data_IF_770124175897
#
_entry.id   IF_770124175897
#
_cell.length_a   1.000
_cell.length_b   1.000
_cell.length_c   1.000
_cell.angle_alpha   90.00
_cell.angle_beta   90.00
_cell.angle_gamma   90.00
#
_symmetry.space_group_name_H-M   'P 1'
#
loop_
_entity.id
_entity.type
_entity.pdbx_description
1 polymer ?
#
# COMPACT_ATOMS: atom_id res chain seq x y z
N UNK A 1 11.42 15.72 -7.71
CA UNK A 1 11.66 13.94 -8.12
C UNK A 1 10.06 13.61 -8.05
N UNK A 2 9.92 13.21 -9.51
CA UNK A 2 8.53 12.31 -9.39
C UNK A 2 8.53 10.84 -8.38
N UNK A 3 7.36 10.54 -7.94
CA UNK A 3 7.05 9.20 -7.22
C UNK A 3 6.01 8.64 -7.76
N UNK A 4 6.31 7.39 -8.81
CA UNK A 4 5.33 7.09 -9.27
C UNK A 4 4.92 6.00 -8.01
N UNK A 5 3.41 5.46 -8.41
CA UNK A 5 3.28 4.49 -7.44
C UNK A 5 1.98 3.68 -7.45
N UNK A 6 2.16 2.13 -7.57
CA UNK A 6 0.98 1.58 -8.12
C UNK A 6 0.45 0.52 -7.10
N UNK A 7 -0.57 0.62 -6.53
CA UNK A 7 -1.35 -0.32 -5.70
C UNK A 7 -1.82 -1.77 -6.28
N UNK A 8 -1.21 -2.84 -5.62
CA UNK A 8 -1.30 -3.83 -6.27
C UNK A 8 -2.63 -4.24 -6.68
N UNK A 9 -2.68 -5.30 -7.17
CA UNK A 9 -4.38 -6.26 -7.84
C UNK A 9 -4.76 -6.83 -6.75
N UNK A 10 -5.80 -7.15 -7.31
CA UNK A 10 -6.74 -7.54 -6.39
C UNK A 10 -6.62 -9.03 -5.38
N UNK A 11 -6.37 -8.73 -3.69
CA UNK A 11 -6.02 -10.18 -3.26
C UNK A 11 -6.89 -10.97 -3.35
N UNK A 12 -6.56 -12.14 -3.43
CA UNK A 12 -7.27 -13.56 -3.23
C UNK A 12 -8.45 -13.88 -1.64
N UNK A 13 -9.02 -13.28 -0.73
CA UNK A 13 -9.63 -12.63 -0.12
C UNK A 13 -11.04 -12.29 0.09
N UNK A 14 -12.15 -12.83 0.67
CA UNK A 14 -13.12 -12.26 0.37
C UNK A 14 -13.24 -11.14 0.96
N UNK A 15 -14.15 -10.08 0.61
CA UNK A 15 -15.11 -9.02 0.77
C UNK A 15 -14.73 -8.80 1.73
N UNK A 16 -14.76 -7.69 2.82
CA UNK A 16 -15.27 -7.20 4.00
C UNK A 16 -14.30 -7.78 5.19
N UNK A 17 -13.14 -8.78 4.61
CA UNK A 17 -12.15 -8.93 5.69
C UNK A 17 -10.83 -8.15 5.37
N UNK A 18 -10.73 -7.86 7.04
CA UNK A 18 -9.76 -6.83 7.49
C UNK A 18 -7.92 -7.79 7.01
N UNK A 19 -7.51 -7.31 6.21
CA UNK A 19 -5.93 -7.31 6.00
C UNK A 19 -4.77 -6.23 5.91
N UNK A 20 -3.46 -6.40 6.14
CA UNK A 20 -2.52 -5.66 5.86
C UNK A 20 -1.44 -6.66 5.33
N UNK A 21 -0.92 -6.83 6.77
CA UNK A 21 0.55 -7.98 6.12
C UNK A 21 0.46 -9.31 6.06
N UNK A 22 -0.77 -9.70 6.30
CA UNK A 22 -1.09 -10.86 6.36
C UNK A 22 -1.22 -11.19 4.63
N UNK A 23 -0.26 -12.60 4.32
CA UNK A 23 0.52 -12.13 3.00
C UNK A 23 -0.20 -13.49 2.02
N UNK A 24 -1.18 -12.93 1.48
CA UNK A 24 -2.30 -13.03 0.64
C UNK A 24 -1.81 -13.36 -1.05
N UNK A 25 -2.52 -14.46 -1.40
CA UNK A 25 -2.49 -13.88 -2.69
C UNK A 25 -2.80 -13.22 -3.65
N UNK A 26 -2.94 -13.31 -5.18
CA UNK A 26 -3.65 -12.27 -6.00
C UNK A 26 -4.91 -12.76 -6.34
N UNK A 27 -5.99 -12.78 -6.98
CA UNK A 27 -7.10 -12.93 -6.99
C UNK A 27 -7.21 -13.65 -8.51
N UNK A 28 -8.26 -14.48 -8.91
CA UNK A 28 -8.16 -15.32 -10.21
C UNK A 28 -8.56 -13.71 -11.17
N UNK A 29 -8.77 -12.96 -10.91
CA UNK A 29 -9.09 -11.51 -11.95
C UNK A 29 -7.21 -10.92 -12.03
N UNK A 30 -6.22 -11.23 -11.78
CA UNK A 30 -5.09 -11.23 -11.21
C UNK A 30 -3.95 -10.67 -12.84
N UNK A 31 -4.67 -11.68 -14.05
CA UNK A 31 -4.09 -11.68 -15.66
C UNK A 31 -4.59 -10.66 -16.35
N UNK A 32 -5.77 -10.01 -15.54
CA UNK A 32 -6.73 -9.16 -16.45
C UNK A 32 -6.08 -7.86 -15.82
N UNK A 33 -6.33 -7.85 -14.63
CA UNK A 33 -5.93 -6.23 -13.91
C UNK A 33 -4.16 -6.31 -14.00
N UNK A 34 -3.54 -7.13 -14.07
CA UNK A 34 -2.10 -7.11 -14.04
C UNK A 34 -1.62 -6.53 -15.73
N UNK A 35 -2.54 -7.14 -16.79
CA UNK A 35 -2.10 -6.66 -17.94
C UNK A 35 -2.83 -4.95 -18.23
N UNK A 36 -4.10 -4.54 -17.31
CA UNK A 36 -4.15 -3.30 -17.18
C UNK A 36 -3.44 -2.40 -16.85
N UNK A 37 -2.11 -2.84 -15.76
CA UNK A 37 -1.70 -2.01 -15.18
C UNK A 37 -0.40 -2.21 -16.03
N UNK A 38 0.13 -2.68 -16.78
CA UNK A 38 0.96 -2.99 -17.92
C UNK A 38 1.00 -2.12 -19.10
N UNK A 39 -0.47 -1.64 -19.01
CA UNK A 39 -1.11 -0.28 -20.31
C UNK A 39 -0.53 0.67 -19.67
N UNK A 40 -0.32 1.00 -18.58
CA UNK A 40 -0.60 2.44 -17.53
C UNK A 40 0.84 3.01 -17.73
N UNK A 41 1.76 1.74 -17.68
CA UNK A 41 3.28 1.94 -17.49
C UNK A 41 3.56 2.40 -19.23
N UNK A 42 4.22 3.55 -19.47
CA UNK A 42 4.96 4.62 -20.17
C UNK A 42 5.96 4.81 -20.34
N UNK A 43 6.52 4.57 -19.19
CA UNK A 43 8.34 5.06 -19.32
C UNK A 43 9.09 4.02 -18.61
N UNK A 44 10.27 4.33 -18.55
CA UNK A 44 11.42 3.78 -17.49
C UNK A 44 11.56 4.22 -15.92
N UNK A 45 11.68 3.89 -15.24
CA UNK A 45 12.00 4.61 -13.92
C UNK A 45 13.23 4.01 -13.34
N UNK A 46 14.12 5.27 -12.92
CA UNK A 46 15.26 4.78 -12.12
C UNK A 46 15.32 4.14 -11.57
N UNK A 47 14.65 3.78 -10.34
CA UNK A 47 13.99 2.27 -9.42
C UNK A 47 12.72 1.84 -9.50
N UNK A 48 12.99 0.73 -9.53
CA UNK A 48 11.29 0.22 -9.19
C UNK A 48 11.34 -0.32 -7.90
N UNK A 49 11.03 -0.36 -6.80
CA UNK A 49 10.95 -1.18 -5.31
C UNK A 49 9.49 -1.55 -5.00
N UNK A 50 9.35 -2.72 -4.74
CA UNK A 50 8.63 -3.51 -4.55
C UNK A 50 8.36 -3.57 -3.02
N UNK A 51 7.24 -3.93 -2.29
CA UNK A 51 7.09 -4.28 -1.05
C UNK A 51 6.85 -5.89 -1.62
N UNK A 52 7.66 -6.84 -0.17
CA UNK A 52 8.08 -8.05 0.21
C UNK A 52 6.51 -8.66 0.10
N UNK A 53 5.52 -7.92 0.04
CA UNK A 53 4.22 -8.93 0.53
C UNK A 53 3.93 -9.61 -0.86
N UNK A 54 3.08 -11.03 -1.23
CA UNK A 54 3.63 -11.77 -2.34
C UNK A 54 2.44 -11.14 -3.72
N UNK A 55 1.60 -10.50 -3.25
CA UNK A 55 0.22 -9.52 -4.13
C UNK A 55 1.29 -8.50 -5.12
N UNK A 56 2.23 -7.92 -4.45
CA UNK A 56 3.15 -6.84 -4.86
C UNK A 56 4.29 -7.67 -6.02
N UNK A 57 4.63 -8.38 -5.09
CA UNK A 57 6.05 -9.22 -6.12
C UNK A 57 5.49 -10.30 -7.10
N UNK A 58 4.29 -10.54 -7.24
CA UNK A 58 3.63 -11.08 -8.52
C UNK A 58 3.59 -9.85 -9.06
N UNK A 59 2.87 -9.22 -9.10
CA UNK A 59 3.16 -7.89 -10.19
C UNK A 59 3.83 -7.58 -10.54
N UNK A 60 5.13 -7.43 -9.86
CA UNK A 60 6.39 -7.04 -10.12
C UNK A 60 6.91 -7.75 -11.25
N UNK A 61 7.41 -9.63 -11.00
CA UNK A 61 7.31 -10.08 -11.83
C UNK A 61 6.51 -10.57 -13.17
N UNK A 62 5.21 -10.26 -13.07
CA UNK A 62 4.09 -10.26 -14.61
C UNK A 62 4.80 -8.81 -15.34
N UNK A 63 5.15 -7.76 -14.79
CA UNK A 63 5.73 -6.79 -15.44
C UNK A 63 7.34 -6.45 -15.77
N UNK A 64 8.05 -7.95 -15.79
CA UNK A 64 9.00 -8.33 -16.19
C UNK A 64 9.70 -6.76 -15.96
N UNK A 65 10.15 -6.43 -14.89
CA UNK A 65 10.85 -4.93 -14.98
C UNK A 65 12.01 -5.36 -13.92
N UNK A 66 13.11 -5.03 -13.47
CA UNK A 66 14.25 -5.06 -13.02
C UNK A 66 13.80 -4.70 -11.41
N UNK A 67 13.81 -5.34 -10.13
CA UNK A 67 13.18 -4.17 -8.96
C UNK A 67 14.26 -4.64 -7.67
N UNK A 68 13.66 -3.72 -6.54
CA UNK A 68 14.51 -4.11 -5.41
C UNK A 68 13.49 -4.23 -4.55
N UNK A 69 13.83 -4.52 -3.25
CA UNK A 69 12.49 -5.14 -2.42
C UNK A 69 12.87 -4.03 -0.77
N UNK A 70 12.00 -3.17 -0.58
CA UNK A 70 11.77 -2.73 0.78
C UNK A 70 10.89 -3.06 1.67
N UNK A 71 11.17 -3.54 3.05
CA UNK A 71 10.32 -4.11 3.95
C UNK A 71 9.25 -2.84 4.37
N UNK A 72 9.98 -1.51 4.50
CA UNK A 72 9.07 -0.45 4.80
C UNK A 72 8.17 0.11 4.21
N UNK A 73 7.78 -0.59 3.28
CA UNK A 73 6.68 -0.20 2.08
C UNK A 73 6.03 -1.63 1.89
N UNK A 74 5.55 -2.28 2.99
CA UNK A 74 4.45 -3.18 3.47
C UNK A 74 3.09 -2.53 3.76
N UNK A 75 2.34 -3.39 3.82
CA UNK A 75 0.91 -2.40 4.20
C UNK A 75 0.79 -2.00 5.75
N UNK A 76 0.07 -1.26 6.06
CA UNK A 76 0.02 -1.38 7.45
C UNK A 76 -0.58 -2.67 8.80
N UNK A 77 0.28 -3.16 9.38
CA UNK A 77 0.06 -4.08 10.02
C UNK A 77 -1.55 -4.37 11.01
N UNK A 78 -2.38 -4.92 10.51
CA UNK A 78 -3.53 -4.77 11.42
C UNK A 78 -3.42 -6.29 12.43
N UNK A 79 -2.63 -6.53 12.93
CA UNK A 79 -2.58 -7.35 13.67
C UNK A 79 -3.16 -8.28 14.19
N UNK A 80 -4.09 -8.28 15.44
CA UNK A 80 -5.17 -8.99 15.63
C UNK A 80 -6.40 -9.28 14.79
N UNK A 81 -6.52 -7.97 13.72
CA UNK A 81 -8.01 -7.64 12.94
C UNK A 81 -7.40 -8.86 11.64
N UNK A 82 -6.08 -9.07 11.57
CA UNK A 82 -5.95 -9.44 9.94
C UNK A 82 -6.68 -10.90 10.01
N UNK A 83 -7.10 -11.07 8.86
CA UNK A 83 -8.11 -12.35 8.57
C UNK A 83 -9.46 -12.40 9.32
N UNK A 84 -9.44 -11.45 9.90
CA UNK A 84 -11.43 -11.00 10.50
C UNK A 84 -12.23 -10.72 10.09
N UNK A 85 -13.14 -10.79 9.50
CA UNK A 85 -14.18 -9.93 8.60
C UNK A 85 -14.61 -8.45 9.52
N UNK A 86 -14.73 -7.65 9.41
CA UNK A 86 -14.90 -5.97 9.70
C UNK A 86 -16.00 -5.97 10.19
N UNK A 87 -16.94 -7.09 10.46
CA UNK A 87 -18.05 -6.85 11.20
C UNK A 87 -18.13 -7.55 12.37
N UNK A 88 -17.38 -8.74 12.50
CA UNK A 88 -16.63 -9.21 13.64
C UNK A 88 -15.50 -9.10 14.69
N UNK A 89 -15.02 -7.66 14.21
CA UNK A 89 -14.04 -6.85 14.89
C UNK A 89 -15.13 -6.23 15.62
N UNK A 90 -14.30 -6.13 17.24
CA UNK A 90 -15.35 -5.48 18.43
C UNK A 90 -15.71 -3.80 17.91
N UNK A 91 -16.86 -3.03 18.12
CA UNK A 91 -17.39 -2.67 17.36
C UNK A 91 -16.63 -1.13 17.96
N UNK A 92 -16.68 -0.67 19.27
CA UNK A 92 -15.95 -0.22 20.17
C UNK A 92 -14.43 0.28 19.40
N UNK A 93 -13.86 -0.31 19.15
CA UNK A 93 -12.01 -0.49 18.75
C UNK A 93 -12.74 -0.22 17.55
N UNK A 94 -13.66 -0.69 16.73
CA UNK A 94 -13.80 0.08 15.16
C UNK A 94 -14.59 1.71 15.21
N UNK A 95 -15.22 2.01 15.94
CA UNK A 95 -15.01 3.69 16.69
C UNK A 95 -14.08 4.33 16.83
N UNK A 96 -13.27 3.57 17.81
CA UNK A 96 -11.97 4.55 18.21
C UNK A 96 -10.94 4.32 17.18
N UNK A 97 -10.36 3.34 16.25
CA UNK A 97 -9.97 3.59 15.08
C UNK A 97 -10.53 4.74 14.43
N UNK A 98 -11.99 4.71 14.12
CA UNK A 98 -12.16 5.89 13.16
C UNK A 98 -12.18 7.12 13.44
N UNK A 99 -12.50 6.92 14.88
CA UNK A 99 -12.17 8.47 15.54
C UNK A 99 -10.59 8.87 15.77
N UNK A 100 -9.55 8.16 15.44
CA UNK A 100 -8.51 8.82 15.27
C UNK A 100 -7.50 7.55 14.66
N UNK A 101 -7.72 7.76 13.37
CA UNK A 101 -7.42 6.77 12.63
C UNK A 101 -5.66 6.87 12.62
N UNK A 102 -5.21 8.15 12.52
CA UNK A 102 -3.45 8.49 12.55
C UNK A 102 -2.93 7.79 13.92
N UNK A 103 -3.72 8.14 15.04
CA UNK A 103 -2.57 8.00 16.15
C UNK A 103 -3.09 6.26 16.73
N UNK A 104 -4.59 5.19 16.50
CA UNK A 104 -5.01 4.26 17.19
C UNK A 104 -4.28 3.20 16.68
N UNK A 105 -4.04 2.61 17.75
CA UNK A 105 -2.32 1.24 17.48
C UNK A 105 -3.66 0.14 17.44
N UNK A 106 -3.77 -0.93 16.38
CA UNK A 106 -4.50 -1.90 15.95
C UNK A 106 -3.64 -3.15 17.34
N UNK A 107 -4.52 -3.57 17.82
CA UNK A 107 -3.84 -4.66 18.65
C UNK A 107 -3.14 -5.44 17.94
N UNK A 108 -1.94 -5.60 18.49
CA UNK A 108 -0.68 -6.44 18.09
C UNK A 108 -0.23 -5.96 16.89
N UNK A 109 -0.90 -4.47 16.23
CA UNK A 109 -0.31 -3.95 14.98
C UNK A 109 0.23 -2.76 15.14
N UNK A 110 0.34 -1.70 13.97
CA UNK A 110 0.39 -0.70 13.88
C UNK A 110 -0.47 0.77 14.00
N UNK A 111 0.32 1.58 14.24
CA UNK A 111 -0.66 3.04 14.15
C UNK A 111 -0.62 3.43 12.21
N UNK A 112 -1.35 4.31 12.10
CA UNK A 112 -1.01 4.73 10.66
C UNK A 112 -0.05 5.86 10.42
N UNK A 113 0.36 6.51 11.83
CA UNK A 113 1.63 7.29 11.75
C UNK A 113 2.85 6.48 11.86
N UNK A 114 2.75 4.74 12.60
CA UNK A 114 4.19 4.23 12.19
C UNK A 114 4.15 3.96 10.85
N UNK A 115 3.33 3.82 10.17
CA UNK A 115 3.99 3.67 8.20
C UNK A 115 4.19 4.88 7.84
N UNK A 116 3.76 6.12 8.45
CA UNK A 116 4.16 7.26 7.76
C UNK A 116 5.67 7.52 8.67
N UNK A 117 6.18 7.16 9.51
CA UNK A 117 7.74 6.97 10.28
C UNK A 117 8.59 6.37 8.96
N UNK A 118 8.34 5.02 8.79
CA UNK A 118 8.82 4.01 8.08
C UNK A 118 9.00 4.53 6.44
N UNK A 119 7.61 5.02 5.70
CA UNK A 119 7.87 5.90 4.48
C UNK A 119 8.55 6.66 4.37
N UNK A 120 8.65 7.54 4.87
CA UNK A 120 9.51 8.51 5.53
C UNK A 120 11.29 8.55 5.68
N UNK A 121 11.49 7.65 6.66
CA UNK A 121 12.50 7.22 6.57
C UNK A 121 12.86 6.52 4.64
N UNK A 122 12.31 5.32 4.26
CA UNK A 122 12.22 4.86 3.05
C UNK A 122 12.39 6.26 2.14
N UNK A 123 11.54 7.07 1.60
CA UNK A 123 11.88 8.30 0.74
C UNK A 123 12.76 9.18 1.13
N UNK A 124 13.29 9.37 2.60
CA UNK A 124 14.62 10.26 2.98
C UNK A 124 15.92 9.40 2.30
N UNK A 125 16.21 7.95 2.22
CA UNK A 125 16.78 7.95 1.28
C UNK A 125 17.12 6.73 -0.44
N UNK A 126 15.67 7.56 -0.32
CA UNK A 126 15.06 7.13 -1.94
C UNK A 126 16.30 8.20 -2.90
N UNK A 127 17.34 7.83 -3.48
CA UNK A 127 17.66 8.62 -4.66
C UNK A 127 17.14 8.69 -6.27
N UNK A 128 18.00 9.15 -7.22
CA UNK A 128 17.29 9.32 -7.91
C UNK A 128 16.29 10.04 -9.22
N UNK A 129 16.32 10.44 -10.31
CA UNK A 129 14.88 10.71 -10.98
C UNK A 129 13.45 9.65 -11.09
N UNK A 130 12.77 10.06 -11.14
CA UNK A 130 11.59 9.29 -11.05
C UNK A 130 11.67 7.93 -10.95
N UNK A 131 11.39 7.44 -9.67
CA UNK A 131 10.92 6.10 -9.01
C UNK A 131 9.52 5.90 -9.10
N UNK A 132 9.75 4.01 -8.97
CA UNK A 132 8.41 3.65 -9.21
C UNK A 132 8.05 2.71 -7.85
N UNK A 133 7.14 2.89 -6.94
CA UNK A 133 6.58 1.71 -6.06
C UNK A 133 5.47 0.72 -6.69
N UNK A 134 5.97 -0.38 -6.23
CA UNK A 134 4.61 -1.36 -6.22
C UNK A 134 4.33 -1.78 -4.68
N UNK A 135 3.69 -1.32 -4.18
CA UNK A 135 3.10 -1.27 -2.85
C UNK A 135 1.45 -0.96 -2.64
N UNK A 136 0.97 -0.67 -1.31
CA UNK A 136 -0.44 -0.64 -0.87
C UNK A 136 -1.17 0.46 -0.27
N UNK A 137 -2.30 0.28 -0.43
CA UNK A 137 -3.08 1.55 0.00
C UNK A 137 -2.69 2.50 1.23
N UNK A 138 -2.35 2.08 2.45
CA UNK A 138 -1.72 2.86 3.59
C UNK A 138 -0.51 3.68 3.23
N UNK A 139 0.81 2.71 2.49
CA UNK A 139 1.74 3.34 2.46
C UNK A 139 1.38 4.81 0.94
N UNK A 140 0.75 4.42 0.21
CA UNK A 140 -0.03 5.46 -0.78
C UNK A 140 -0.30 6.66 -0.16
N UNK A 141 -1.04 6.81 0.96
CA UNK A 141 -1.59 7.36 1.75
C UNK A 141 -0.53 8.19 2.50
N UNK A 142 0.60 7.48 3.19
CA UNK A 142 1.83 8.12 3.71
C UNK A 142 2.37 8.55 2.80
N UNK A 143 3.07 8.20 1.70
CA UNK A 143 3.28 9.31 -0.10
C UNK A 143 2.71 10.30 0.28
N UNK A 144 1.09 10.73 0.09
CA UNK A 144 0.33 11.54 -0.37
C UNK A 144 0.28 12.85 0.74
N UNK A 145 1.01 12.28 2.07
CA UNK A 145 0.86 13.41 3.33
C UNK A 145 2.61 13.65 3.49
N UNK A 146 3.49 12.83 3.28
CA UNK A 146 4.56 13.17 2.99
C UNK A 146 5.19 13.89 2.29
N UNK A 147 4.14 13.84 0.71
CA UNK A 147 4.41 14.83 -0.38
C UNK A 147 3.90 16.22 -0.11
N UNK A 148 2.92 16.51 1.30
CA UNK A 148 1.99 17.60 1.19
C UNK A 148 1.03 17.61 0.43
N UNK A 149 0.50 16.46 -0.79
CA UNK A 149 -0.40 16.32 -1.23
C UNK A 149 -1.92 16.34 -0.98
N UNK A 150 -2.28 16.00 0.41
CA UNK A 150 -2.74 16.50 1.07
C UNK A 150 -2.72 16.04 2.65
N UNK A 151 -3.50 16.61 3.49
CA UNK A 151 -3.15 16.45 5.10
C UNK A 151 -3.27 15.42 5.26
N UNK A 152 -2.70 15.10 6.79
CA UNK A 152 -2.32 13.06 7.07
C UNK A 152 -4.08 12.67 7.23
N UNK A 153 -4.72 13.47 7.89
CA UNK A 153 -6.38 13.46 8.23
C UNK A 153 -7.26 12.72 6.90
N UNK A 154 -6.80 13.83 5.82
CA UNK A 154 -7.43 13.73 4.45
C UNK A 154 -6.79 12.41 3.95
N UNK A 155 -5.41 12.00 3.81
CA UNK A 155 -4.55 10.86 2.82
C UNK A 155 -5.04 9.86 3.60
N UNK A 156 -5.10 9.43 5.00
CA UNK A 156 -5.77 8.37 5.83
C UNK A 156 -7.11 7.77 5.20
N UNK A 157 -8.05 8.22 5.01
CA UNK A 157 -9.09 8.50 4.51
C UNK A 157 -9.71 8.01 3.05
N UNK A 158 -8.70 8.50 2.42
CA UNK A 158 -8.87 8.39 1.13
C UNK A 158 -8.81 7.15 0.32
N UNK A 159 -9.56 6.57 -0.46
CA UNK A 159 -9.61 5.57 -1.32
C UNK A 159 -8.82 5.50 -2.98
N UNK A 160 -8.29 4.40 -3.05
CA UNK A 160 -7.54 4.15 -4.05
C UNK A 160 -8.09 2.78 -4.48
N UNK A 161 -7.94 2.41 -5.99
CA UNK A 161 -8.43 1.01 -6.72
C UNK A 161 -6.93 0.54 -6.54
N UNK A 162 -8.06 -1.23 -6.39
CA UNK A 162 -6.40 -2.21 -7.25
C UNK A 162 -6.09 -1.93 -8.78
N UNK A 163 -4.64 -2.22 -8.30
CA UNK A 163 -4.01 -2.16 -9.75
C UNK A 163 -4.07 -0.17 -10.51
N UNK A 164 -4.35 0.64 -9.30
CA UNK A 164 -4.30 1.64 -9.86
C UNK A 164 -3.10 2.36 -10.00
N UNK A 165 -2.14 3.29 -10.39
CA UNK A 165 -1.39 4.01 -10.99
C UNK A 165 -1.32 5.46 -11.03
N UNK A 166 -0.44 6.05 -9.91
CA UNK A 166 -0.46 7.32 -10.51
C UNK A 166 0.90 8.47 -9.87
N UNK A 167 1.01 9.47 -10.07
CA UNK A 167 2.25 10.03 -9.83
C UNK A 167 2.11 11.47 -9.06
N UNK A 168 3.61 11.27 -8.11
CA UNK A 168 3.31 12.11 -7.00
C UNK A 168 4.41 13.58 -7.28
N UNK A 169 4.80 14.47 -7.30
CA UNK A 169 5.88 15.55 -8.00
C UNK A 169 6.72 15.51 -6.67
#
# INVERSE_FOLDING_TARGET
>A
MALYLIRHTSPKIPEGVCYGRLDLDVSDTFPIEAQQVKRRIKKTYSKVIVSPLRRCLKLAEYLNIPFEIDSRIQEMDFGDWEGIPWSEINPKEIDAWANDIVGYRVPGGERFQDVIERVEEFLSELSGEDNLLITHSGVIKACWALRGVLSVEIAAKKSMDFGDYLCLP
#
